data_IF_133598325560
#
_entry.id   IF_133598325560
#
_cell.length_a   1.000
_cell.length_b   1.000
_cell.length_c   1.000
_cell.angle_alpha   90.00
_cell.angle_beta   90.00
_cell.angle_gamma   90.00
#
_symmetry.space_group_name_H-M   'P 1'
#
loop_
_entity.id
_entity.type
_entity.pdbx_description
1 polymer ?
#
# COMPACT_ATOMS: atom_id res chain seq x y z
N UNK A 1 77.08 11.00 9.40
CA UNK A 1 76.74 12.35 10.00
C UNK A 1 76.74 13.43 9.01
N UNK A 2 75.12 13.77 8.77
CA UNK A 2 75.36 15.31 7.88
C UNK A 2 73.92 15.79 7.99
N UNK A 3 73.51 16.57 8.93
CA UNK A 3 72.45 17.17 9.28
C UNK A 3 72.24 18.56 8.56
N UNK A 4 71.17 18.67 7.49
CA UNK A 4 70.71 19.91 7.10
C UNK A 4 68.58 19.91 6.98
N UNK A 5 68.11 20.17 7.72
CA UNK A 5 67.63 21.82 7.99
C UNK A 5 66.48 22.14 6.82
N UNK A 6 65.17 21.43 6.95
CA UNK A 6 64.13 22.27 7.05
C UNK A 6 63.45 23.51 5.97
N UNK A 7 62.96 23.56 5.13
CA UNK A 7 61.83 24.97 4.44
C UNK A 7 61.57 24.24 3.48
N UNK A 8 60.02 23.74 3.07
CA UNK A 8 59.27 24.89 2.18
C UNK A 8 58.58 24.19 2.40
N UNK A 9 57.15 25.33 2.84
CA UNK A 9 55.52 25.16 2.63
C UNK A 9 55.20 25.04 0.98
N UNK A 10 54.96 23.87 -0.15
CA UNK A 10 54.76 24.00 -1.47
C UNK A 10 54.13 22.67 -1.68
N UNK A 11 53.37 21.85 -1.20
CA UNK A 11 52.23 21.05 -1.69
C UNK A 11 50.89 21.04 -0.54
N UNK A 12 50.60 21.86 -0.89
CA UNK A 12 49.37 22.36 -0.60
C UNK A 12 48.34 22.66 -1.25
N UNK A 13 48.42 21.52 -2.27
CA UNK A 13 47.60 21.34 -3.86
C UNK A 13 47.50 20.23 -4.16
N UNK A 14 46.87 18.84 -2.95
CA UNK A 14 46.37 17.57 -3.76
C UNK A 14 44.84 17.54 -2.90
N UNK A 15 44.18 18.51 -3.16
CA UNK A 15 42.70 18.30 -3.19
C UNK A 15 42.57 17.43 -2.71
N UNK A 16 41.88 17.79 -1.60
CA UNK A 16 40.55 17.44 -0.74
C UNK A 16 39.69 16.31 -1.97
N UNK A 17 40.31 15.47 -1.53
CA UNK A 17 39.26 14.33 -1.90
C UNK A 17 38.76 13.93 -0.50
N UNK A 18 38.61 14.91 0.22
CA UNK A 18 36.62 14.60 0.86
C UNK A 18 36.53 13.75 0.35
N UNK A 19 36.35 12.37 -0.07
CA UNK A 19 35.50 11.19 0.11
C UNK A 19 34.23 11.73 1.86
N UNK A 20 33.81 12.68 1.18
CA UNK A 20 32.51 12.88 1.06
C UNK A 20 31.69 11.82 0.13
N UNK A 21 31.74 10.84 0.81
CA UNK A 21 31.09 9.33 0.52
C UNK A 21 29.86 9.81 2.11
N UNK A 22 29.60 10.86 1.19
CA UNK A 22 28.27 11.37 2.61
C UNK A 22 27.04 10.21 1.86
N UNK A 23 27.04 9.30 3.66
CA UNK A 23 26.41 8.21 3.23
C UNK A 23 25.32 7.73 2.49
N UNK A 24 25.82 6.98 1.09
CA UNK A 24 24.66 6.81 -0.05
C UNK A 24 23.55 5.89 0.50
N UNK A 25 23.07 5.98 1.78
CA UNK A 25 22.36 5.06 2.54
C UNK A 25 21.43 5.99 3.66
N UNK A 26 21.05 7.16 3.67
CA UNK A 26 19.63 7.30 3.91
C UNK A 26 18.87 6.05 3.84
N UNK A 27 19.33 4.70 4.48
CA UNK A 27 18.44 3.27 4.61
C UNK A 27 16.77 3.66 4.91
N UNK A 28 16.32 3.81 3.86
CA UNK A 28 14.89 3.85 4.29
C UNK A 28 14.86 2.63 4.86
N UNK A 29 14.63 2.47 6.00
CA UNK A 29 13.57 2.17 7.12
C UNK A 29 12.33 1.01 6.32
N UNK A 30 12.55 0.29 5.57
CA UNK A 30 11.84 -0.64 5.53
C UNK A 30 10.50 -0.17 5.04
N UNK A 31 9.78 0.32 4.06
CA UNK A 31 8.81 0.91 3.88
C UNK A 31 7.56 1.07 3.96
N UNK A 32 7.38 -0.82 3.58
CA UNK A 32 5.91 -1.28 3.63
C UNK A 32 5.40 -1.37 5.18
N UNK A 33 4.02 -0.80 4.54
CA UNK A 33 2.78 -0.38 5.92
C UNK A 33 1.87 -1.95 5.73
N UNK A 34 2.30 -2.94 4.53
CA UNK A 34 1.08 -3.61 4.13
C UNK A 34 -0.39 -3.25 3.98
N UNK A 35 -0.32 -2.31 3.62
CA UNK A 35 -1.67 -1.49 3.03
C UNK A 35 -1.70 -1.88 1.53
N UNK A 36 -2.49 -2.91 0.75
CA UNK A 36 -2.52 -3.17 -0.73
C UNK A 36 -2.79 -2.05 -1.43
N UNK A 37 -3.18 -1.18 -0.96
CA UNK A 37 -3.84 0.40 -1.46
C UNK A 37 -2.95 1.51 -1.27
N UNK A 38 -1.69 1.19 -0.74
CA UNK A 38 -0.74 2.53 -1.52
C UNK A 38 0.22 1.33 -2.15
N UNK A 39 1.00 2.49 -3.24
CA UNK A 39 2.43 1.96 -3.24
C UNK A 39 3.52 2.77 -2.85
N UNK A 40 4.11 2.01 -2.00
CA UNK A 40 4.93 2.27 -0.69
C UNK A 40 6.28 2.61 -1.49
N UNK A 41 6.92 3.81 -0.85
CA UNK A 41 8.63 3.94 -1.66
C UNK A 41 9.32 5.36 -0.77
N UNK A 42 10.60 4.90 -0.75
CA UNK A 42 11.15 5.52 -0.05
C UNK A 42 11.68 6.51 -1.09
N UNK A 43 11.00 8.51 -0.60
CA UNK A 43 12.27 9.44 -0.64
C UNK A 43 13.27 9.68 -0.14
N UNK A 44 14.27 9.72 -1.87
CA UNK A 44 15.72 9.42 -1.41
C UNK A 44 16.08 10.80 -0.68
N UNK A 45 15.16 12.14 -0.97
CA UNK A 45 15.95 13.52 -0.49
C UNK A 45 15.87 13.64 0.69
N UNK A 46 14.56 13.11 1.42
CA UNK A 46 14.19 12.91 2.62
C UNK A 46 14.53 11.73 3.55
N UNK A 47 14.48 10.79 2.93
CA UNK A 47 14.84 9.55 3.52
C UNK A 47 13.53 9.51 4.28
N UNK A 48 12.54 9.63 3.74
CA UNK A 48 11.01 9.27 4.56
C UNK A 48 10.53 8.22 3.78
N UNK A 49 9.66 7.40 4.35
CA UNK A 49 8.09 6.79 3.41
C UNK A 49 7.36 7.64 2.80
N UNK A 50 6.93 7.01 1.63
CA UNK A 50 6.18 7.70 1.25
C UNK A 50 4.89 6.84 0.55
N UNK A 51 3.49 7.35 0.58
CA UNK A 51 2.46 6.07 0.32
C UNK A 51 1.75 6.97 -0.47
N UNK A 52 1.34 6.03 -1.49
CA UNK A 52 0.82 6.91 -2.73
C UNK A 52 -0.27 5.45 -2.76
N UNK A 53 -1.84 6.79 -2.99
CA UNK A 53 -2.81 5.86 -2.84
C UNK A 53 -2.98 5.14 -4.56
N UNK A 54 -3.48 3.87 -4.33
CA UNK A 54 -3.36 3.27 -5.67
C UNK A 54 -5.24 2.92 -6.33
N UNK A 55 -4.73 1.85 -7.68
CA UNK A 55 -6.08 1.60 -7.51
C UNK A 55 -6.22 0.04 -8.21
N UNK A 56 -5.67 -0.64 -7.48
CA UNK A 56 -4.69 -1.94 -7.10
C UNK A 56 -6.58 -2.80 -6.64
N UNK A 57 -6.44 -4.19 -7.32
CA UNK A 57 -7.19 -4.88 -6.73
C UNK A 57 -6.95 -5.12 -5.25
N UNK A 58 -7.89 -5.42 -4.54
CA UNK A 58 -7.93 -5.68 -3.03
C UNK A 58 -9.24 -6.62 -2.31
N UNK A 59 -9.00 -6.76 -0.95
CA UNK A 59 -10.35 -7.90 -0.67
C UNK A 59 -10.66 -6.82 0.56
N UNK A 60 -12.07 -5.66 0.62
CA UNK A 60 -12.75 -5.50 1.34
C UNK A 60 -13.19 -6.43 2.80
N UNK A 61 -13.11 -7.27 2.64
CA UNK A 61 -13.49 -8.36 3.55
C UNK A 61 -15.02 -9.03 3.73
N UNK A 62 -15.76 -8.22 2.65
CA UNK A 62 -16.98 -8.95 2.71
C UNK A 62 -17.08 -10.05 1.45
N UNK A 63 -17.43 -11.14 1.47
CA UNK A 63 -17.75 -12.33 0.67
C UNK A 63 -18.85 -11.69 -0.79
N UNK A 64 -19.49 -11.14 -0.23
CA UNK A 64 -20.67 -10.42 -0.76
C UNK A 64 -20.82 -9.61 -2.08
N UNK A 65 -19.09 -8.84 -1.88
CA UNK A 65 -18.76 -7.75 -3.50
C UNK A 65 -17.92 -8.49 -4.00
N UNK A 66 -18.00 -7.84 -5.12
CA UNK A 66 -17.00 -8.60 -6.11
C UNK A 66 -16.47 -7.44 -6.91
N UNK A 67 -15.05 -7.87 -7.26
CA UNK A 67 -14.17 -6.81 -7.91
C UNK A 67 -13.91 -5.82 -6.86
N UNK A 68 -13.36 -5.90 -5.88
CA UNK A 68 -12.92 -4.83 -4.83
C UNK A 68 -11.88 -4.22 -5.44
N UNK A 69 -11.61 -2.76 -5.22
CA UNK A 69 -10.47 -1.86 -5.67
C UNK A 69 -10.13 -1.05 -4.80
N UNK A 70 -8.82 -0.45 -5.18
CA UNK A 70 -8.27 0.37 -4.01
C UNK A 70 -8.69 1.77 -4.45
N UNK A 71 -9.36 2.28 -3.65
CA UNK A 71 -9.97 4.11 -3.79
C UNK A 71 -10.08 5.16 -2.47
N UNK A 72 -9.40 6.35 -2.92
CA UNK A 72 -8.35 6.69 -1.65
C UNK A 72 -8.34 6.30 -0.73
N UNK A 73 -7.31 5.36 -0.78
CA UNK A 73 -6.45 4.69 0.37
C UNK A 73 -6.84 3.49 1.06
N UNK A 74 -8.08 3.31 0.87
CA UNK A 74 -8.74 2.06 1.24
C UNK A 74 -9.40 0.78 0.36
N UNK A 75 -9.63 0.05 0.74
CA UNK A 75 -10.05 -1.14 -0.32
C UNK A 75 -11.69 -0.96 -0.60
N UNK A 76 -12.25 -0.73 -1.68
CA UNK A 76 -13.54 -0.41 -1.93
C UNK A 76 -14.48 -1.64 -2.26
N UNK A 77 -15.10 -2.40 -1.73
CA UNK A 77 -16.31 -3.25 -1.79
C UNK A 77 -16.62 -2.67 -3.43
N UNK A 78 -16.43 -3.56 -4.88
CA UNK A 78 -17.21 -3.86 -5.62
C UNK A 78 -18.39 -4.12 -5.89
N UNK A 79 -19.23 -4.25 -7.08
CA UNK A 79 -20.23 -4.89 -7.39
C UNK A 79 -20.94 -5.94 -5.96
N UNK A 80 -22.28 -5.50 -5.57
CA UNK A 80 -22.41 -6.50 -4.90
C UNK A 80 -23.37 -7.93 -5.57
N UNK A 81 -23.27 -8.79 -5.35
CA UNK A 81 -23.82 -9.97 -6.09
C UNK A 81 -24.93 -10.13 -5.50
N UNK A 82 -26.07 -10.67 -6.69
CA UNK A 82 -27.19 -10.77 -6.68
C UNK A 82 -27.32 -12.07 -5.73
N UNK A 83 -28.96 -12.05 -5.24
CA UNK A 83 -29.34 -13.21 -4.32
C UNK A 83 -30.44 -13.43 -4.41
N UNK A 84 -31.12 -12.65 -5.51
CA UNK A 84 -32.34 -12.70 -6.06
C UNK A 84 -32.81 -14.01 -6.60
N UNK A 85 -33.83 -14.83 -6.13
CA UNK A 85 -34.02 -16.29 -6.56
C UNK A 85 -35.05 -16.40 -7.46
N UNK A 86 -36.13 -15.24 -7.47
CA UNK A 86 -36.90 -14.64 -8.26
C UNK A 86 -38.28 -15.49 -7.27
N UNK A 87 -38.44 -15.45 -5.66
CA UNK A 87 -39.31 -15.55 -5.03
C UNK A 87 -39.80 -14.51 -4.61
N UNK A 88 -40.95 -13.65 -5.47
CA UNK A 88 -41.56 -12.51 -3.97
C UNK A 88 -41.80 -12.93 -2.77
N UNK A 89 -42.25 -14.27 -1.83
CA UNK A 89 -42.41 -14.91 -0.73
C UNK A 89 -40.94 -15.04 0.02
N UNK A 90 -39.49 -14.21 -0.72
CA UNK A 90 -38.15 -14.21 0.62
C UNK A 90 -37.94 -13.00 0.02
N UNK A 91 -37.10 -12.62 1.58
CA UNK A 91 -36.25 -11.49 1.92
C UNK A 91 -35.10 -12.14 1.26
N UNK A 92 -34.59 -11.85 0.28
CA UNK A 92 -33.26 -12.12 -0.16
C UNK A 92 -32.24 -11.47 0.44
N UNK A 93 -30.78 -12.01 0.72
CA UNK A 93 -29.60 -11.29 1.48
C UNK A 93 -28.29 -12.19 1.36
N UNK A 94 -27.45 -11.72 0.95
CA UNK A 94 -26.27 -12.27 0.97
C UNK A 94 -25.59 -12.00 2.34
N UNK A 95 -24.59 -13.01 2.80
CA UNK A 95 -24.05 -13.47 4.12
C UNK A 95 -22.71 -12.96 3.85
N UNK A 96 -22.25 -11.43 4.43
CA UNK A 96 -20.92 -10.75 4.41
C UNK A 96 -19.93 -11.66 4.72
N UNK A 97 -19.70 -12.47 5.16
CA UNK A 97 -18.97 -13.51 6.09
C UNK A 97 -18.29 -14.85 5.18
N UNK A 98 -19.39 -15.09 4.53
CA UNK A 98 -19.34 -16.73 3.69
C UNK A 98 -19.83 -16.54 2.30
N UNK A 99 -20.43 -15.49 1.59
CA UNK A 99 -20.81 -14.93 0.42
C UNK A 99 -22.03 -15.75 -0.12
N UNK A 100 -22.52 -16.32 0.98
CA UNK A 100 -23.31 -17.30 0.61
C UNK A 100 -24.88 -16.38 0.54
N UNK A 101 -26.04 -16.80 -0.60
CA UNK A 101 -27.25 -16.42 -0.61
C UNK A 101 -28.22 -16.52 0.96
N UNK A 102 -28.91 -16.20 1.37
CA UNK A 102 -29.48 -16.36 2.09
C UNK A 102 -31.31 -15.65 2.05
N UNK A 103 -31.77 -16.79 1.83
CA UNK A 103 -33.69 -16.43 1.46
C UNK A 103 -34.54 -16.72 2.86
N UNK A 104 -34.97 -15.70 3.29
CA UNK A 104 -35.63 -15.91 4.30
C UNK A 104 -37.22 -15.92 3.70
N UNK A 105 -38.48 -16.80 4.23
CA UNK A 105 -39.83 -16.44 3.62
C UNK A 105 -40.32 -15.21 4.72
N UNK A 106 -40.90 -14.45 3.38
CA UNK A 106 -41.62 -12.65 4.25
C UNK A 106 -43.13 -12.71 4.21
N UNK A 107 -43.47 -11.80 4.89
CA UNK A 107 -44.69 -11.74 5.35
C UNK A 107 -45.58 -11.14 3.97
N UNK A 108 -44.82 -11.17 2.75
CA UNK A 108 -45.72 -10.55 1.45
C UNK A 108 -46.04 -11.59 1.25
N UNK A 109 -47.84 -10.92 1.05
CA UNK A 109 -48.82 -12.03 0.08
C UNK A 109 -48.17 -12.51 -1.28
N UNK A 110 -48.12 -13.88 -1.34
CA UNK A 110 -47.58 -14.18 -2.71
C UNK A 110 -48.18 -15.92 -3.19
N UNK A 111 -49.10 -15.77 -4.14
CA UNK A 111 -49.71 -17.25 -4.43
C UNK A 111 -49.10 -18.24 -5.44
N UNK A 112 -48.90 -19.15 -4.48
CA UNK A 112 -48.06 -20.21 -4.85
C UNK A 112 -48.72 -20.74 -6.79
#
# INVERSE_FOLDING_TARGET
MRRYRIFSYSILLSLSFLLLAGCASAQCVDCEDNDPCTDDRCDPATGKCVYVNNAAPCDDGNACTTGDACGDGLCQGGAQRSCDDGNACTDDSCDPATGECVYVNNAAPCDD
#
